data_IF_643154763252
#
_entry.id   IF_643154763252
#
_cell.length_a   1.000
_cell.length_b   1.000
_cell.length_c   1.000
_cell.angle_alpha   90.00
_cell.angle_beta   90.00
_cell.angle_gamma   90.00
#
_symmetry.space_group_name_H-M   'P 1'
#
loop_
_entity.id
_entity.type
_entity.pdbx_description
1 polymer ?
#
# COMPACT_ATOMS: atom_id res chain seq x y z
N UNK A 1 22.48 1.11 17.13
CA UNK A 1 21.76 0.96 18.54
C UNK A 1 20.11 1.07 18.09
N UNK A 2 19.98 2.15 17.67
CA UNK A 2 17.90 2.54 17.07
C UNK A 2 17.62 1.47 15.89
N UNK A 3 18.53 1.11 15.17
CA UNK A 3 17.85 -0.27 14.23
C UNK A 3 17.81 -1.56 14.49
N UNK A 4 18.68 -1.84 15.68
CA UNK A 4 18.37 -3.05 15.96
C UNK A 4 16.99 -3.05 17.05
N UNK A 5 16.78 -2.02 17.50
CA UNK A 5 15.15 -1.59 18.55
C UNK A 5 14.42 -1.66 17.11
N UNK A 6 14.20 -0.90 16.48
CA UNK A 6 13.13 -1.07 15.15
C UNK A 6 13.14 -2.63 14.79
N UNK A 7 13.87 -2.96 15.09
CA UNK A 7 14.23 -4.86 14.21
C UNK A 7 13.49 -5.99 15.21
N UNK A 8 13.29 -5.50 16.31
CA UNK A 8 12.75 -6.18 17.61
C UNK A 8 11.58 -6.08 17.60
N UNK A 9 10.96 -4.78 17.76
CA UNK A 9 9.74 -3.89 17.63
C UNK A 9 8.90 -4.66 16.17
N UNK A 10 9.17 -4.71 14.91
CA UNK A 10 8.93 -5.45 14.01
C UNK A 10 8.88 -6.75 14.02
N UNK A 11 9.96 -7.42 14.65
CA UNK A 11 9.20 -9.21 14.74
C UNK A 11 8.45 -9.20 15.56
N UNK A 12 8.13 -8.81 16.75
CA UNK A 12 7.12 -8.78 17.67
C UNK A 12 6.14 -8.38 17.06
N UNK A 13 5.59 -7.29 16.47
CA UNK A 13 4.79 -6.95 15.84
C UNK A 13 4.33 -8.15 14.61
N UNK A 14 5.19 -8.80 14.12
CA UNK A 14 5.04 -9.78 12.94
C UNK A 14 4.13 -10.91 13.75
N UNK A 15 4.96 -11.50 15.09
CA UNK A 15 4.71 -12.47 15.99
C UNK A 15 3.29 -12.39 16.51
N UNK A 16 2.82 -10.78 17.17
CA UNK A 16 1.45 -10.91 17.35
C UNK A 16 0.49 -10.36 15.88
N UNK A 17 1.16 -10.40 14.83
CA UNK A 17 -0.29 -10.03 13.27
C UNK A 17 -0.68 -11.86 13.35
N UNK A 18 0.68 -13.19 13.74
CA UNK A 18 0.51 -14.57 13.24
C UNK A 18 -0.60 -15.25 14.19
N UNK A 19 -0.32 -14.37 15.37
CA UNK A 19 -0.71 -15.05 16.94
C UNK A 19 -1.88 -14.20 17.09
N UNK A 20 -2.78 -13.90 16.11
CA UNK A 20 -3.82 -12.73 16.45
C UNK A 20 -4.65 -13.12 14.66
N UNK A 21 -4.05 -14.34 14.45
CA UNK A 21 -4.77 -14.68 12.86
C UNK A 21 -6.25 -14.84 13.53
N UNK A 22 -7.10 -14.13 13.94
CA UNK A 22 -8.46 -14.56 14.54
C UNK A 22 -9.23 -14.90 12.49
N UNK A 23 -9.66 -16.07 12.81
CA UNK A 23 -10.55 -16.68 12.11
C UNK A 23 -11.68 -15.20 11.36
N UNK A 24 -10.92 -15.35 9.94
CA UNK A 24 -12.02 -14.71 9.42
C UNK A 24 -12.86 -15.34 8.36
N UNK A 25 -14.33 -15.55 8.63
CA UNK A 25 -15.46 -16.42 8.30
C UNK A 25 -15.61 -15.39 6.72
N UNK A 26 -14.98 -16.33 5.77
CA UNK A 26 -15.52 -15.41 4.44
C UNK A 26 -16.90 -16.69 3.92
N UNK A 27 -18.44 -15.57 4.94
CA UNK A 27 -19.14 -15.56 4.28
C UNK A 27 -19.55 -15.32 2.74
N UNK A 28 -18.59 -16.10 1.51
CA UNK A 28 -19.09 -16.23 0.42
C UNK A 28 -19.54 -17.01 0.05
N UNK A 29 -21.50 -17.02 -0.09
CA UNK A 29 -21.99 -18.18 -0.88
C UNK A 29 -21.51 -18.04 -2.92
N UNK A 30 -21.05 -19.57 -2.99
CA UNK A 30 -21.10 -19.70 -4.07
C UNK A 30 -20.15 -20.67 -4.74
N UNK A 31 -20.48 -21.88 -5.17
CA UNK A 31 -19.78 -22.93 -5.97
C UNK A 31 -18.38 -23.80 -4.96
N UNK A 32 -18.59 -24.87 -4.98
CA UNK A 32 -17.83 -25.93 -4.14
C UNK A 32 -17.42 -26.12 -5.67
N UNK A 33 -16.09 -26.08 -5.66
CA UNK A 33 -15.25 -26.20 -6.85
C UNK A 33 -13.98 -27.23 -5.98
N UNK A 34 -13.64 -28.33 -6.22
CA UNK A 34 -13.30 -28.99 -5.59
C UNK A 34 -11.56 -28.82 -5.41
N UNK A 35 -11.70 -27.93 -4.78
CA UNK A 35 -10.18 -27.07 -4.16
C UNK A 35 -9.50 -28.19 -3.47
N UNK A 36 -8.24 -29.14 -4.28
CA UNK A 36 -7.40 -29.68 -3.41
C UNK A 36 -7.03 -28.64 -1.96
N UNK A 37 -6.78 -29.26 -0.83
CA UNK A 37 -6.38 -28.75 0.14
C UNK A 37 -4.42 -29.12 0.31
N UNK A 38 -3.91 -27.88 -0.42
CA UNK A 38 -2.59 -28.04 -0.45
C UNK A 38 -1.97 -27.43 0.81
N UNK A 39 -2.69 -26.99 1.64
CA UNK A 39 -1.79 -26.80 3.32
C UNK A 39 -1.02 -27.05 4.31
N UNK A 40 -1.87 -28.91 3.74
CA UNK A 40 -0.14 -29.72 4.25
C UNK A 40 0.26 -30.28 3.31
N UNK A 41 0.22 -29.98 2.46
CA UNK A 41 0.57 -30.14 1.26
C UNK A 41 2.53 -30.24 0.66
N UNK A 42 3.39 -31.25 0.37
CA UNK A 42 4.63 -30.59 0.31
C UNK A 42 5.14 -29.38 -0.48
N UNK A 43 4.07 -29.02 -1.55
CA UNK A 43 4.15 -27.89 -2.30
C UNK A 43 3.66 -26.70 -1.47
N UNK A 44 2.54 -26.89 -0.65
CA UNK A 44 2.62 -25.60 0.34
C UNK A 44 3.54 -25.36 0.98
N UNK A 45 4.59 -26.14 1.22
CA UNK A 45 5.54 -26.38 2.37
C UNK A 45 6.87 -25.23 1.49
N UNK A 46 7.32 -26.10 0.23
CA UNK A 46 7.67 -25.27 -0.95
C UNK A 46 7.59 -24.13 -0.85
N UNK A 47 6.01 -23.37 -1.11
CA UNK A 47 6.03 -22.21 -1.89
C UNK A 47 5.87 -21.38 -0.46
N UNK A 48 6.04 -21.58 0.76
CA UNK A 48 6.01 -20.91 2.08
C UNK A 48 7.61 -20.63 1.83
N UNK A 49 8.37 -21.66 2.58
CA UNK A 49 9.57 -21.51 1.90
C UNK A 49 10.27 -20.70 1.05
N UNK A 50 9.88 -20.26 -0.75
CA UNK A 50 10.04 -19.59 -1.47
C UNK A 50 10.01 -18.29 -1.12
N UNK A 51 8.29 -18.27 -0.35
CA UNK A 51 7.33 -17.04 0.03
C UNK A 51 8.75 -16.20 0.73
N UNK A 52 9.19 -16.66 2.26
CA UNK A 52 9.99 -16.24 2.86
C UNK A 52 11.51 -16.13 2.45
N UNK A 53 12.17 -16.44 1.66
CA UNK A 53 13.18 -16.52 0.81
C UNK A 53 12.68 -14.88 0.28
N UNK A 54 12.00 -14.89 -0.58
CA UNK A 54 12.08 -13.72 -1.65
C UNK A 54 11.94 -12.43 -0.64
N UNK A 55 10.65 -12.54 0.49
CA UNK A 55 10.72 -11.73 1.46
C UNK A 55 11.86 -10.69 2.23
N UNK A 56 13.13 -11.73 2.36
CA UNK A 56 14.40 -11.87 3.15
C UNK A 56 14.69 -10.88 1.75
N UNK A 57 14.59 -11.59 0.53
CA UNK A 57 15.46 -10.16 -0.81
C UNK A 57 14.94 -9.04 -1.02
N UNK A 58 13.76 -8.74 -0.97
CA UNK A 58 12.55 -7.63 -1.07
C UNK A 58 13.28 -6.73 0.52
N UNK A 59 13.15 -7.15 1.49
CA UNK A 59 14.35 -6.27 2.73
C UNK A 59 15.14 -6.15 2.50
N UNK A 60 16.44 -7.02 1.75
CA UNK A 60 17.79 -6.79 1.31
C UNK A 60 17.74 -5.94 0.43
N UNK A 61 16.69 -5.39 -0.17
CA UNK A 61 16.95 -4.65 -1.49
C UNK A 61 18.22 -3.31 -1.13
N UNK A 62 18.46 -2.72 0.03
CA UNK A 62 19.30 -1.68 0.07
C UNK A 62 20.85 -2.14 -0.07
N UNK A 63 20.94 -3.38 -0.01
CA UNK A 63 22.43 -4.21 0.07
C UNK A 63 22.59 -4.63 -1.57
N UNK A 64 21.43 -5.62 -2.16
CA UNK A 64 21.59 -5.76 -3.32
C UNK A 64 21.41 -5.08 -4.50
N UNK A 65 20.65 -3.87 -4.68
CA UNK A 65 20.55 -3.05 -5.10
C UNK A 65 19.51 -3.47 -6.58
N UNK A 66 18.64 -4.50 -6.58
CA UNK A 66 17.64 -5.04 -7.30
C UNK A 66 16.30 -4.35 -6.90
N UNK A 67 15.94 -3.75 -7.69
CA UNK A 67 14.21 -3.29 -8.17
C UNK A 67 13.27 -4.55 -6.90
N UNK A 68 12.23 -4.29 -6.01
CA UNK A 68 12.00 -5.40 -5.49
C UNK A 68 10.76 -6.47 -5.80
N UNK A 69 10.22 -5.41 -7.17
CA UNK A 69 9.56 -6.09 -8.24
C UNK A 69 10.41 -7.15 -8.79
N UNK A 70 11.59 -7.39 -8.77
CA UNK A 70 12.15 -8.85 -9.56
C UNK A 70 11.94 -10.37 -8.42
N UNK A 71 12.43 -9.94 -7.38
CA UNK A 71 12.17 -10.98 -6.41
C UNK A 71 10.52 -11.23 -6.08
N UNK A 72 10.03 -10.52 -5.78
CA UNK A 72 8.44 -10.72 -5.81
C UNK A 72 8.26 -11.84 -7.24
N UNK A 73 8.64 -10.80 -8.20
CA UNK A 73 7.88 -11.70 -9.85
C UNK A 73 8.27 -12.68 -10.15
N UNK A 74 9.76 -13.45 -9.78
CA UNK A 74 10.30 -14.71 -9.50
C UNK A 74 9.70 -15.47 -8.78
N UNK A 75 9.15 -14.73 -6.83
CA UNK A 75 8.62 -15.97 -6.49
C UNK A 75 7.30 -16.49 -6.42
N UNK A 76 6.70 -14.98 -7.12
CA UNK A 76 4.98 -16.03 -7.91
C UNK A 76 5.09 -16.28 -8.99
N UNK A 77 5.82 -16.80 -9.70
CA UNK A 77 6.22 -17.42 -10.59
C UNK A 77 6.34 -18.72 -10.35
N UNK A 78 7.07 -18.94 -9.40
CA UNK A 78 7.72 -20.17 -8.84
C UNK A 78 6.48 -20.74 -8.32
N UNK A 79 6.18 -20.29 -7.23
CA UNK A 79 4.63 -20.43 -6.25
C UNK A 79 3.70 -21.01 -7.69
N UNK A 80 3.20 -20.52 -8.52
CA UNK A 80 2.21 -20.47 -9.30
C UNK A 80 2.29 -21.99 -10.14
N UNK A 81 3.95 -21.97 -10.81
CA UNK A 81 4.36 -23.00 -10.97
C UNK A 81 4.37 -24.04 -10.25
N UNK A 82 4.37 -24.37 -9.34
CA UNK A 82 4.43 -25.37 -8.53
C UNK A 82 2.88 -26.03 -7.98
N UNK A 83 1.87 -24.85 -8.17
CA UNK A 83 0.83 -24.97 -7.66
C UNK A 83 -0.24 -25.81 -8.67
N UNK A 84 0.33 -25.15 -10.15
CA UNK A 84 -0.05 -25.20 -11.28
C UNK A 84 0.53 -26.91 -11.66
N UNK A 85 1.49 -27.26 -11.51
CA UNK A 85 1.96 -28.47 -11.50
C UNK A 85 1.60 -29.78 -10.62
N UNK A 86 1.17 -29.29 -9.55
CA UNK A 86 0.56 -30.25 -8.35
C UNK A 86 -0.99 -30.57 -9.13
N UNK A 87 -1.81 -29.22 -9.84
CA UNK A 87 -3.10 -29.47 -10.03
C UNK A 87 -3.25 -30.24 -11.27
N UNK A 88 -1.85 -30.40 -12.48
CA UNK A 88 -1.73 -31.08 -13.60
C UNK A 88 -1.62 -32.21 -13.43
N UNK A 89 -0.91 -32.67 -12.14
CA UNK A 89 -0.81 -34.35 -11.68
C UNK A 89 -2.08 -34.96 -10.73
N UNK A 90 -2.63 -33.80 -10.62
CA UNK A 90 -3.75 -34.84 -10.40
C UNK A 90 -5.15 -34.33 -10.53
N UNK A 91 -4.99 -34.49 -12.59
CA UNK A 91 -6.24 -34.45 -13.23
C UNK A 91 -6.88 -33.15 -13.38
N UNK A 92 -6.84 -32.25 -12.50
CA UNK A 92 -7.22 -31.05 -12.34
C UNK A 92 -7.05 -29.44 -13.35
N UNK A 93 -6.79 -29.64 -14.28
CA UNK A 93 -6.31 -28.69 -15.13
C UNK A 93 -6.59 -26.90 -15.49
N UNK A 94 -7.99 -27.03 -15.20
CA UNK A 94 -9.20 -25.85 -15.49
C UNK A 94 -9.40 -24.97 -13.92
N UNK A 95 -9.06 -25.88 -12.74
CA UNK A 95 -8.92 -24.51 -11.56
C UNK A 95 -7.90 -23.87 -11.02
N UNK A 96 -6.60 -24.24 -11.56
CA UNK A 96 -5.19 -23.08 -11.21
C UNK A 96 -5.76 -22.63 -12.03
N UNK A 97 -5.58 -22.59 -13.34
CA UNK A 97 -5.71 -21.26 -14.61
C UNK A 97 -6.94 -20.83 -14.51
N UNK A 98 -8.22 -21.11 -13.98
CA UNK A 98 -9.08 -20.02 -13.58
C UNK A 98 -9.03 -19.26 -12.33
N UNK A 99 -8.40 -19.87 -11.06
CA UNK A 99 -7.73 -18.68 -10.26
C UNK A 99 -6.83 -18.00 -10.22
N UNK A 100 -5.70 -18.50 -11.20
CA UNK A 100 -4.32 -17.29 -11.76
C UNK A 100 -5.60 -16.36 -12.47
N UNK A 101 -5.96 -16.62 -13.29
CA UNK A 101 -6.65 -15.31 -13.99
C UNK A 101 -7.61 -14.83 -13.34
N UNK A 102 -8.56 -14.98 -12.20
CA UNK A 102 -9.07 -14.30 -11.60
C UNK A 102 -7.94 -13.40 -10.01
N UNK A 103 -7.52 -13.77 -9.50
CA UNK A 103 -6.31 -13.05 -9.53
C UNK A 103 -5.20 -12.26 -10.18
N UNK A 104 -5.13 -12.65 -11.38
CA UNK A 104 -4.79 -11.38 -12.48
C UNK A 104 -5.71 -10.29 -13.08
N UNK A 105 -7.09 -10.70 -12.98
CA UNK A 105 -7.86 -9.46 -13.76
C UNK A 105 -8.23 -8.53 -11.68
N UNK A 106 -8.32 -9.02 -10.58
CA UNK A 106 -8.75 -8.39 -9.93
C UNK A 106 -7.22 -7.35 -9.50
N UNK A 107 -6.11 -7.76 -9.47
CA UNK A 107 -5.31 -6.64 -9.88
C UNK A 107 -4.87 -6.03 -10.80
N UNK A 108 -5.48 -6.58 -11.68
CA UNK A 108 -5.56 -5.45 -13.05
C UNK A 108 -6.37 -4.24 -12.88
N UNK A 109 -7.54 -4.74 -12.45
CA UNK A 109 -8.26 -3.99 -11.98
C UNK A 109 -7.58 -2.82 -10.87
N UNK A 110 -7.66 -3.07 -9.91
CA UNK A 110 -6.48 -2.38 -9.05
C UNK A 110 -5.43 -1.15 -9.72
N UNK A 111 -4.39 -2.06 -10.57
CA UNK A 111 -3.73 -1.77 -10.78
C UNK A 111 -3.85 -0.27 -12.21
N UNK A 112 -4.72 -1.12 -12.15
CA UNK A 112 -5.32 0.24 -13.63
C UNK A 112 -6.32 1.70 -13.29
N UNK A 113 -7.36 1.35 -12.31
CA UNK A 113 -7.43 2.12 -11.36
C UNK A 113 -6.78 2.95 -10.36
N UNK A 114 -5.54 2.28 -9.82
CA UNK A 114 -4.56 3.04 -9.57
C UNK A 114 -3.65 3.61 -10.01
N UNK A 115 -3.06 3.29 -11.29
CA UNK A 115 -2.42 3.96 -12.80
C UNK A 115 -3.53 5.16 -13.09
N UNK A 116 -4.43 4.92 -13.48
CA UNK A 116 -5.93 6.55 -13.83
C UNK A 116 -5.48 7.48 -12.24
N UNK A 117 -5.67 6.55 -11.43
CA UNK A 117 -5.21 7.54 -10.27
C UNK A 117 -4.02 8.53 -10.09
N UNK A 118 -3.08 7.93 -9.85
CA UNK A 118 -2.25 8.46 -9.87
C UNK A 118 -1.73 9.36 -11.05
N UNK A 119 -2.40 8.90 -12.52
CA UNK A 119 -1.85 9.87 -13.60
C UNK A 119 -2.73 11.19 -13.36
N UNK A 120 -4.17 11.04 -13.45
CA UNK A 120 -5.15 12.33 -12.78
C UNK A 120 -4.63 13.41 -12.10
N UNK A 121 -3.62 12.55 -10.43
CA UNK A 121 -2.96 13.67 -9.44
C UNK A 121 -1.72 14.48 -10.71
N UNK A 122 -1.03 13.71 -10.86
CA UNK A 122 0.08 14.04 -11.86
C UNK A 122 -0.24 14.94 -12.44
N UNK A 123 -1.60 14.81 -13.44
CA UNK A 123 -2.01 15.67 -14.39
C UNK A 123 -2.61 16.67 -13.68
N UNK A 124 -2.76 16.96 -12.40
CA UNK A 124 -3.33 18.15 -12.03
C UNK A 124 -2.23 18.78 -11.09
N UNK A 125 -1.32 18.15 -10.58
CA UNK A 125 0.02 18.78 -10.10
C UNK A 125 0.70 20.10 -11.15
N UNK A 126 0.75 19.23 -12.20
CA UNK A 126 1.93 19.47 -13.44
C UNK A 126 0.62 20.99 -13.98
N UNK A 127 -0.41 21.02 -13.87
CA UNK A 127 -1.12 22.19 -14.30
C UNK A 127 -1.46 22.88 -12.92
N UNK A 128 -0.74 22.73 -11.79
CA UNK A 128 -0.57 23.35 -10.52
C UNK A 128 -1.90 23.94 -10.18
N UNK A 129 -3.33 23.11 -10.29
CA UNK A 129 -4.50 23.10 -9.77
C UNK A 129 -4.62 23.28 -8.45
N UNK A 130 -3.46 22.83 -7.62
CA UNK A 130 -3.75 22.42 -6.09
C UNK A 130 -3.24 24.07 -5.26
N UNK A 131 -2.13 24.78 -6.13
CA UNK A 131 -1.54 25.70 -5.84
C UNK A 131 -2.40 27.47 -6.29
N UNK A 132 -3.12 26.94 -7.61
CA UNK A 132 -4.50 27.85 -7.78
C UNK A 132 -5.67 27.83 -7.11
N UNK A 133 -6.23 26.59 -6.58
CA UNK A 133 -6.72 26.44 -5.36
C UNK A 133 -6.20 27.15 -4.17
N UNK A 134 -4.85 27.04 -3.75
CA UNK A 134 -4.09 27.73 -2.65
C UNK A 134 -4.86 29.35 -2.47
N UNK A 135 -4.01 29.73 -3.83
CA UNK A 135 -4.28 31.13 -3.84
C UNK A 135 -5.70 31.80 -3.85
N UNK A 136 -6.57 30.87 -4.40
CA UNK A 136 -7.90 31.46 -4.31
C UNK A 136 -8.28 31.59 -3.04
N UNK A 137 -8.16 30.35 -2.00
CA UNK A 137 -8.47 30.08 -0.75
C UNK A 137 -7.64 31.26 0.22
N UNK A 138 -6.46 31.70 -0.03
CA UNK A 138 -6.17 32.52 1.10
C UNK A 138 -6.76 34.15 0.58
N UNK A 139 -6.73 34.27 -0.71
CA UNK A 139 -7.26 35.75 -1.43
C UNK A 139 -9.05 35.57 -1.15
N UNK A 140 -9.69 34.65 -0.31
CA UNK A 140 -11.35 35.03 -0.27
C UNK A 140 -11.30 35.36 1.17
N UNK A 141 -10.51 36.54 2.04
CA UNK A 141 -10.69 37.04 3.22
C UNK A 141 -11.06 36.08 4.10
N UNK A 142 -11.03 34.71 4.22
CA UNK A 142 -11.83 33.55 5.29
C UNK A 142 -10.77 33.64 6.68
N UNK A 143 -11.20 33.89 7.82
CA UNK A 143 -11.21 33.98 8.94
C UNK A 143 -10.03 32.88 8.97
N UNK A 144 -8.07 32.76 9.87
CA UNK A 144 -7.40 31.65 10.18
C UNK A 144 -8.30 30.49 10.25
N UNK A 145 -9.41 29.75 11.15
CA UNK A 145 -10.33 28.90 11.78
C UNK A 145 -10.84 28.33 10.66
N UNK A 146 -11.78 29.64 9.61
CA UNK A 146 -12.38 29.09 9.09
C UNK A 146 -11.57 28.34 7.68
N UNK A 147 -10.60 29.04 7.04
CA UNK A 147 -9.29 28.52 6.10
C UNK A 147 -9.32 26.93 6.86
N UNK A 148 -8.44 26.37 8.17
CA UNK A 148 -8.16 25.56 8.59
C UNK A 148 -8.89 24.78 8.18
N UNK A 149 -10.59 24.82 8.70
CA UNK A 149 -11.80 23.79 8.26
C UNK A 149 -11.68 23.50 6.71
N UNK A 150 -11.73 24.23 5.99
CA UNK A 150 -11.81 24.02 4.15
C UNK A 150 -10.71 23.71 4.02
N UNK A 151 -9.54 23.36 4.38
CA UNK A 151 -8.27 23.40 4.02
C UNK A 151 -8.33 21.78 4.38
N UNK A 152 -8.83 21.43 5.55
CA UNK A 152 -8.51 20.34 5.69
C UNK A 152 -9.64 18.96 5.45
N UNK A 153 -10.40 19.94 5.49
CA UNK A 153 -12.00 19.23 4.01
C UNK A 153 -10.87 18.77 2.98
N UNK A 154 -10.95 19.74 2.36
CA UNK A 154 -10.45 19.34 0.61
C UNK A 154 -9.54 18.73 0.63
N UNK A 155 -8.31 18.56 2.06
CA UNK A 155 -7.05 17.90 2.14
C UNK A 155 -7.52 16.64 2.24
N UNK A 156 -8.48 16.38 2.81
CA UNK A 156 -9.46 14.91 3.10
C UNK A 156 -9.78 14.24 1.85
N UNK A 157 -10.32 14.84 1.02
CA UNK A 157 -10.81 14.47 -0.05
C UNK A 157 -9.95 14.55 -1.38
N UNK A 158 -8.74 15.29 -1.00
CA UNK A 158 -7.60 15.13 -2.11
C UNK A 158 -6.65 13.98 -1.62
N UNK A 159 -6.67 13.74 -0.61
CA UNK A 159 -5.48 12.44 0.30
C UNK A 159 -6.03 11.31 -0.29
N UNK A 160 -7.56 10.91 -0.62
CA UNK A 160 -7.72 9.59 -0.95
C UNK A 160 -7.30 9.47 -2.38
N UNK A 161 -6.69 10.29 -3.20
CA UNK A 161 -5.71 9.83 -4.26
C UNK A 161 -4.20 10.30 -4.49
N UNK A 162 -4.03 11.76 -3.59
CA UNK A 162 -2.72 12.33 -3.72
C UNK A 162 -1.61 12.34 -2.65
N UNK A 163 -1.14 11.21 -2.59
CA UNK A 163 -0.17 10.75 -1.39
C UNK A 163 0.83 11.94 -0.84
N UNK A 164 1.54 12.55 -2.05
CA UNK A 164 2.45 13.36 -1.95
C UNK A 164 2.45 15.02 -1.34
N UNK A 165 1.41 15.27 -2.84
CA UNK A 165 0.69 17.23 -2.54
C UNK A 165 0.11 17.31 -1.50
N UNK A 166 -0.77 16.68 -1.21
CA UNK A 166 -1.45 16.90 0.16
C UNK A 166 -0.31 16.65 1.50
N UNK A 167 0.60 16.54 1.78
CA UNK A 167 1.84 16.36 2.74
C UNK A 167 2.47 17.67 2.46
N UNK A 168 2.65 17.53 1.06
CA UNK A 168 3.29 19.27 0.86
C UNK A 168 2.29 20.35 1.19
N UNK A 169 1.00 20.45 0.59
CA UNK A 169 -0.03 21.43 1.27
C UNK A 169 -0.28 21.73 2.69
N UNK A 170 -0.20 20.63 3.01
CA UNK A 170 -0.70 20.43 4.81
C UNK A 170 0.46 21.16 5.20
N UNK A 171 1.48 20.54 5.28
CA UNK A 171 3.43 20.94 5.93
C UNK A 171 2.89 22.27 5.57
N UNK A 172 2.65 22.90 4.17
CA UNK A 172 3.18 24.45 4.29
C UNK A 172 1.74 25.13 4.74
N UNK A 173 0.81 24.67 4.95
CA UNK A 173 0.10 25.51 5.37
C UNK A 173 -0.14 25.37 6.73
N UNK A 174 0.73 24.07 7.54
CA UNK A 174 0.62 24.17 9.03
C UNK A 174 2.55 25.25 9.26
N UNK A 175 2.87 25.32 8.21
CA UNK A 175 4.22 26.18 8.71
C UNK A 175 3.92 27.88 8.44
N UNK A 176 2.87 28.17 7.59
CA UNK A 176 2.54 29.57 7.67
C UNK A 176 1.53 29.72 8.87
N UNK A 177 1.35 28.57 9.79
CA UNK A 177 0.56 29.14 10.46
C UNK A 177 1.36 28.86 11.71
N UNK A 178 2.43 28.31 12.17
CA UNK A 178 3.61 27.93 12.29
C UNK A 178 4.51 29.59 13.09
N UNK A 179 4.38 29.90 11.31
CA UNK A 179 5.20 30.81 11.46
C UNK A 179 4.93 32.29 11.15
N UNK A 180 3.72 32.25 11.67
CA UNK A 180 2.55 33.42 11.84
C UNK A 180 2.11 33.08 13.65
N UNK A 181 2.86 32.71 14.12
CA UNK A 181 2.41 32.70 15.36
C UNK A 181 4.12 33.17 16.72
N UNK A 182 5.06 32.98 15.74
CA UNK A 182 6.09 33.34 16.49
C UNK A 182 6.45 35.42 16.19
N UNK A 183 5.62 36.00 16.68
CA UNK A 183 5.76 37.13 17.18
C UNK A 183 5.42 37.42 18.64
N UNK A 184 5.18 36.20 19.10
CA UNK A 184 4.98 36.09 21.10
C UNK A 184 5.37 35.25 21.44
N UNK A 185 6.78 34.67 21.06
CA UNK A 185 8.10 34.35 21.79
C UNK A 185 9.57 35.26 21.83
N UNK A 186 8.61 36.54 21.38
CA UNK A 186 10.24 37.36 20.83
C UNK A 186 10.27 38.39 22.19
N UNK A 187 9.33 38.39 23.28
CA UNK A 187 9.13 38.85 24.27
C UNK A 187 8.38 38.54 25.91
N UNK A 188 8.81 38.32 26.03
CA UNK A 188 8.63 37.64 27.96
C UNK A 188 10.24 37.78 28.75
N UNK A 189 10.76 38.35 28.96
CA UNK A 189 11.89 39.04 30.17
C UNK A 189 12.43 37.51 30.81
#
# INVERSE_FOLDING_TARGET
>A
MRRFLNFFSFTTALVVFLGFGGVAFATGSGMVQDTLNLTKHWGGYVALIVFVVAYVFVMLEEITHMRKSKPVLLAAGIIWGVIGLIYAMNGIDHAAEAALRHNILEYAELFLFLLVAMTFINAMDERQVFEVLRVKLVNAGYSFRKLFWITGLLGFFISSGADNLTTDLLMCAGAMVIGKEDKKFVGLD
#
